data_IF_329884463015
#
_entry.id   IF_329884463015
#
_cell.length_a   1.000
_cell.length_b   1.000
_cell.length_c   1.000
_cell.angle_alpha   90.00
_cell.angle_beta   90.00
_cell.angle_gamma   90.00
#
_symmetry.space_group_name_H-M   'P 1'
#
loop_
_entity.id
_entity.type
_entity.pdbx_description
1 polymer ?
#
# COMPACT_ATOMS: atom_id res chain seq x y z
N UNK A 1 15.68 -17.20 11.09
CA UNK A 1 14.36 -15.74 11.24
C UNK A 1 14.60 -14.95 10.47
N UNK A 2 13.76 -14.58 9.88
CA UNK A 2 13.79 -13.61 8.67
C UNK A 2 13.25 -12.06 9.53
N UNK A 3 15.01 -11.72 9.49
CA UNK A 3 14.73 -10.40 10.61
C UNK A 3 13.79 -9.18 9.49
N UNK A 4 12.76 -8.66 10.25
CA UNK A 4 11.61 -7.32 10.10
C UNK A 4 12.83 -6.67 9.04
N UNK A 5 12.48 -5.90 8.08
CA UNK A 5 13.12 -4.93 7.31
C UNK A 5 13.13 -3.55 8.71
N UNK A 6 14.35 -2.69 8.69
CA UNK A 6 14.69 -1.70 9.18
C UNK A 6 13.97 -0.70 8.00
N UNK A 7 13.15 0.04 8.74
CA UNK A 7 12.21 1.33 7.93
C UNK A 7 12.17 2.54 8.78
N UNK A 8 13.23 3.71 7.62
CA UNK A 8 13.14 5.00 8.04
C UNK A 8 12.55 5.78 7.95
N UNK A 9 11.73 6.27 9.17
CA UNK A 9 10.31 6.91 9.55
C UNK A 9 10.25 8.24 9.35
N UNK A 10 11.76 8.95 8.74
CA UNK A 10 12.04 9.77 8.65
C UNK A 10 11.65 10.40 6.94
N UNK A 11 11.51 9.63 6.12
CA UNK A 11 11.44 9.47 4.82
C UNK A 11 10.52 10.44 4.52
N UNK A 12 10.42 11.57 3.76
CA UNK A 12 9.66 11.98 3.41
C UNK A 12 10.10 12.90 1.42
N UNK A 13 8.72 12.73 0.67
CA UNK A 13 9.17 13.22 -0.24
C UNK A 13 8.90 14.44 -0.51
N UNK A 14 10.18 15.67 -0.40
CA UNK A 14 9.47 17.07 -0.65
C UNK A 14 8.91 17.02 -2.34
N UNK A 15 7.71 17.98 -1.67
CA UNK A 15 7.36 18.15 -3.44
C UNK A 15 7.84 19.29 -4.30
N UNK A 16 8.48 18.97 -5.39
CA UNK A 16 9.13 19.80 -6.59
C UNK A 16 8.49 20.87 -7.17
N UNK A 17 7.11 20.14 -7.55
CA UNK A 17 6.39 20.97 -9.11
C UNK A 17 4.77 20.91 -8.60
N UNK A 18 4.03 21.39 -9.46
CA UNK A 18 2.72 21.34 -9.52
C UNK A 18 2.12 20.05 -9.70
N UNK A 19 2.45 19.11 -10.02
CA UNK A 19 2.12 18.09 -9.98
C UNK A 19 2.10 17.13 -8.53
N UNK A 20 3.67 17.20 -7.95
CA UNK A 20 4.02 17.02 -6.54
C UNK A 20 3.20 17.41 -5.58
N UNK A 21 2.76 19.21 -5.56
CA UNK A 21 1.89 19.78 -4.36
C UNK A 21 0.80 19.29 -4.87
N UNK A 22 0.17 18.95 -5.74
CA UNK A 22 -1.46 18.47 -5.89
C UNK A 22 -1.54 16.43 -5.89
N UNK A 23 -0.50 16.27 -5.97
CA UNK A 23 -0.56 14.91 -5.35
C UNK A 23 -0.26 15.05 -3.97
N UNK A 24 0.43 15.43 -3.19
CA UNK A 24 0.43 15.86 -1.65
C UNK A 24 -0.85 16.06 -1.26
N UNK A 25 -1.04 17.47 -1.58
CA UNK A 25 -2.41 18.07 -1.11
C UNK A 25 -3.58 17.02 -1.16
N UNK A 26 -3.66 16.34 -2.07
CA UNK A 26 -4.92 15.62 -2.39
C UNK A 26 -4.12 14.18 -1.31
N UNK A 27 -3.38 13.70 -1.57
CA UNK A 27 -3.08 12.93 0.05
C UNK A 27 -3.42 13.13 0.80
N UNK A 28 -3.37 14.66 1.54
CA UNK A 28 -3.36 14.72 2.99
C UNK A 28 -5.07 15.24 3.14
N UNK A 29 -5.85 15.79 1.80
CA UNK A 29 -7.25 15.68 2.10
C UNK A 29 -7.78 14.49 2.43
N UNK A 30 -7.90 13.01 1.58
CA UNK A 30 -8.59 12.16 1.69
C UNK A 30 -7.66 11.39 3.01
N UNK A 31 -6.83 11.63 3.53
CA UNK A 31 -6.13 11.21 5.06
C UNK A 31 -7.16 12.17 6.26
N UNK A 32 -7.16 13.21 6.16
CA UNK A 32 -8.49 14.13 6.56
C UNK A 32 -9.79 13.38 6.65
N UNK A 33 -10.31 13.32 5.76
CA UNK A 33 -11.50 12.55 5.70
C UNK A 33 -11.79 11.16 6.24
N UNK A 34 -10.17 10.17 6.20
CA UNK A 34 -10.43 9.10 6.31
C UNK A 34 -10.14 9.03 8.11
N UNK A 35 -9.39 9.82 8.29
CA UNK A 35 -8.92 10.01 10.12
C UNK A 35 -10.08 10.56 10.42
N UNK A 36 -10.78 11.37 10.35
CA UNK A 36 -12.25 12.23 10.57
C UNK A 36 -13.72 10.91 10.39
N UNK A 37 -13.59 10.39 9.56
CA UNK A 37 -14.72 8.61 9.44
C UNK A 37 -14.18 7.68 10.35
N UNK A 38 -12.85 7.19 10.58
CA UNK A 38 -12.71 5.85 11.12
C UNK A 38 -12.49 6.53 12.46
N UNK A 39 -12.08 7.71 12.74
CA UNK A 39 -11.69 8.17 14.40
C UNK A 39 -10.45 6.68 14.80
N UNK A 40 -10.70 6.41 15.90
CA UNK A 40 -9.78 5.46 16.24
C UNK A 40 -10.07 4.16 16.59
N UNK A 41 -10.77 3.83 15.11
CA UNK A 41 -10.87 2.14 14.63
C UNK A 41 -9.85 1.70 13.94
N UNK A 42 -8.54 1.48 14.22
CA UNK A 42 -7.29 1.67 13.21
C UNK A 42 -7.81 -0.25 12.37
N UNK A 43 -8.64 -1.11 13.16
CA UNK A 43 -8.45 -2.23 12.40
C UNK A 43 -9.74 -2.44 11.16
N UNK A 44 -10.68 -1.53 11.35
CA UNK A 44 -11.48 -1.33 9.94
C UNK A 44 -11.05 0.05 9.42
N UNK A 45 -10.19 0.89 9.89
CA UNK A 45 -10.04 1.88 8.84
C UNK A 45 -8.64 1.16 7.94
N UNK A 46 -7.48 0.02 8.33
CA UNK A 46 -7.13 -0.84 7.58
C UNK A 46 -7.65 -1.36 6.59
N UNK A 47 -8.93 -2.37 6.97
CA UNK A 47 -9.81 -2.47 5.86
C UNK A 47 -10.17 -1.99 5.34
N UNK A 48 -10.58 -1.27 5.10
CA UNK A 48 -11.13 -0.01 3.78
C UNK A 48 -9.84 0.93 2.85
N UNK A 49 -9.23 1.09 3.55
CA UNK A 49 -7.76 1.80 3.42
C UNK A 49 -6.78 0.70 2.40
N UNK A 50 -6.90 -0.53 2.91
CA UNK A 50 -6.02 -1.66 1.97
C UNK A 50 -7.22 -2.38 1.01
N UNK A 51 -8.26 -1.99 1.04
CA UNK A 51 -9.37 -1.89 -0.58
C UNK A 51 -9.11 -0.97 -1.37
N UNK A 52 -8.83 0.13 -1.54
CA UNK A 52 -8.42 1.17 -2.21
C UNK A 52 -6.74 0.85 -2.75
N UNK A 53 -6.12 0.70 -1.67
CA UNK A 53 -4.40 0.65 -1.79
C UNK A 53 -4.26 -0.47 -3.04
N UNK A 54 -5.17 -1.70 -3.12
CA UNK A 54 -4.77 -2.81 -3.91
C UNK A 54 -5.14 -2.19 -5.55
N UNK A 55 -5.60 -1.19 -5.42
CA UNK A 55 -6.29 -0.24 -7.25
C UNK A 55 -5.17 0.06 -8.11
N UNK A 56 -4.21 0.99 -7.28
CA UNK A 56 -3.35 2.10 -8.04
C UNK A 56 -2.64 1.02 -8.96
N UNK A 57 -1.38 -0.45 -8.01
CA UNK A 57 -0.56 -1.45 -8.77
C UNK A 57 -1.74 -2.20 -10.09
N UNK A 58 -2.96 -2.35 -9.88
CA UNK A 58 -3.40 -3.31 -11.04
C UNK A 58 -3.96 -2.25 -12.50
N UNK A 59 -4.45 -0.37 -11.78
CA UNK A 59 -4.45 -0.27 -12.85
C UNK A 59 -3.76 0.52 -13.86
N UNK A 60 -2.47 1.01 -13.17
CA UNK A 60 -1.01 1.13 -13.83
C UNK A 60 -0.36 -0.16 -14.32
N UNK A 61 -0.46 -1.41 -13.89
CA UNK A 61 0.09 -2.73 -14.55
C UNK A 61 -0.67 -3.04 -15.93
N UNK A 62 -2.32 -2.94 -15.64
CA UNK A 62 -2.71 -2.97 -17.17
C UNK A 62 -2.66 -2.08 -18.11
N UNK A 63 -2.35 -0.55 -17.40
CA UNK A 63 -2.27 0.25 -18.63
C UNK A 63 -0.97 0.15 -19.41
N UNK A 64 -0.08 -0.15 -18.42
CA UNK A 64 1.16 -0.49 -19.45
C UNK A 64 1.41 -1.98 -19.81
N UNK A 65 0.79 -2.62 -19.22
CA UNK A 65 0.77 -3.85 -20.28
C UNK A 65 0.07 -4.13 -21.53
N UNK A 66 -1.53 -2.95 -21.67
CA UNK A 66 -2.05 -2.74 -22.85
C UNK A 66 -0.75 -1.61 -23.89
N UNK A 67 -0.13 -1.19 -23.25
CA UNK A 67 0.51 0.12 -23.75
C UNK A 67 1.87 -0.47 -24.53
N UNK A 68 2.70 -1.56 -23.87
CA UNK A 68 4.13 -2.42 -24.21
C UNK A 68 3.30 -3.23 -25.11
N UNK A 69 2.09 -4.13 -25.32
CA UNK A 69 1.54 -4.82 -26.52
C UNK A 69 1.38 -3.82 -27.52
N UNK A 70 0.07 -2.77 -27.45
CA UNK A 70 0.17 -1.83 -29.04
C UNK A 70 1.86 -1.34 -29.29
N UNK A 71 2.69 -1.54 -28.73
CA UNK A 71 4.22 -0.86 -28.79
C UNK A 71 5.44 -1.63 -29.31
N UNK A 72 4.86 -3.01 -29.39
CA UNK A 72 5.47 -3.88 -29.35
C UNK A 72 6.91 -3.65 -28.84
N UNK A 73 7.34 -3.21 -27.48
CA UNK A 73 8.16 -3.12 -26.55
C UNK A 73 7.87 -3.86 -25.30
N UNK A 74 9.32 -4.18 -24.50
CA UNK A 74 9.23 -4.17 -23.39
C UNK A 74 9.01 -2.99 -22.12
N UNK A 75 9.12 -3.56 -21.19
CA UNK A 75 7.95 -3.05 -20.16
C UNK A 75 9.07 -2.63 -18.78
N UNK A 76 10.29 -3.29 -18.89
CA UNK A 76 11.45 -2.61 -17.95
C UNK A 76 10.94 -3.84 -16.51
N UNK A 77 9.85 -4.45 -16.50
CA UNK A 77 9.62 -5.18 -15.49
C UNK A 77 8.75 -4.37 -14.77
N UNK A 78 8.44 -3.01 -14.70
CA UNK A 78 7.30 -2.34 -14.06
C UNK A 78 5.58 -3.36 -14.13
N UNK A 79 5.76 -3.77 -14.80
CA UNK A 79 4.59 -4.64 -15.37
C UNK A 79 4.02 -5.50 -13.53
N UNK A 80 5.45 -6.47 -13.49
CA UNK A 80 5.74 -7.53 -12.81
C UNK A 80 5.22 -6.67 -11.05
N UNK A 81 6.14 -5.68 -11.21
CA UNK A 81 6.38 -4.82 -9.96
C UNK A 81 4.76 -4.24 -9.24
N UNK A 82 3.98 -3.57 -10.41
CA UNK A 82 2.77 -3.31 -10.38
C UNK A 82 1.90 -3.95 -9.40
N UNK A 83 2.16 -5.70 -10.74
CA UNK A 83 0.92 -6.34 -10.09
C UNK A 83 1.35 -7.22 -8.68
N UNK A 84 2.33 -7.10 -8.29
CA UNK A 84 3.08 -7.64 -7.15
C UNK A 84 2.38 -6.72 -5.69
N UNK A 85 2.87 -5.06 -6.37
CA UNK A 85 2.36 -4.36 -5.44
C UNK A 85 0.64 -4.46 -4.93
N UNK A 86 -0.40 -5.17 -6.02
CA UNK A 86 -1.63 -5.01 -5.80
C UNK A 86 -2.11 -6.18 -5.51
N UNK A 87 -1.09 -7.43 -5.75
CA UNK A 87 -1.44 -8.67 -4.76
C UNK A 87 -0.99 -8.07 -3.18
N UNK A 88 0.10 -7.78 -2.92
CA UNK A 88 0.76 -7.49 -1.78
C UNK A 88 -0.54 -6.82 -0.80
N UNK A 89 -1.07 -5.59 -1.14
CA UNK A 89 -2.03 -4.96 -0.53
C UNK A 89 -3.43 -6.03 -0.70
N UNK A 90 -3.25 -6.58 -1.59
CA UNK A 90 -4.39 -7.11 -1.12
C UNK A 90 -4.65 -8.49 0.10
N UNK A 91 -2.67 -8.86 0.03
CA UNK A 91 -2.79 -9.86 1.24
C UNK A 91 -2.70 -9.03 2.34
N UNK A 92 -2.43 -8.03 2.73
CA UNK A 92 -2.64 -6.92 4.00
C UNK A 92 -4.12 -7.07 4.37
N UNK A 93 -5.43 -6.53 3.32
CA UNK A 93 -6.58 -6.64 3.73
C UNK A 93 -7.13 -8.13 4.01
N UNK A 94 -6.77 -9.09 3.27
CA UNK A 94 -6.99 -10.20 3.88
C UNK A 94 -6.21 -11.09 4.89
N UNK A 95 -5.54 -10.38 5.81
CA UNK A 95 -5.16 -10.82 7.03
C UNK A 95 -5.94 -9.78 8.03
N UNK A 96 -5.92 -8.63 7.31
CA UNK A 96 -7.11 -7.52 8.72
C UNK A 96 -8.39 -8.13 8.86
N UNK A 97 -8.57 -8.96 7.91
CA UNK A 97 -10.21 -9.28 7.99
C UNK A 97 -10.51 -10.34 8.78
N UNK A 98 -9.40 -11.60 8.64
CA UNK A 98 -9.19 -12.51 10.01
C UNK A 98 -9.39 -11.18 11.37
N UNK A 99 -8.82 -10.31 11.74
CA UNK A 99 -8.42 -9.77 12.95
C UNK A 99 -9.79 -8.76 13.08
N UNK A 100 -9.93 -8.49 11.90
CA UNK A 100 -11.88 -7.82 12.21
C UNK A 100 -12.89 -7.42 10.94
N UNK A 101 -13.97 -7.55 11.08
CA UNK A 101 -14.66 -8.31 9.95
C UNK A 101 -15.53 -6.88 9.76
N UNK A 102 -15.34 -6.40 8.39
CA UNK A 102 -16.47 -5.34 7.85
C UNK A 102 -17.58 -5.35 8.34
N UNK A 103 -18.68 -5.05 8.47
CA UNK A 103 -19.85 -4.41 8.72
C UNK A 103 -20.44 -4.65 7.35
N UNK A 104 -22.01 -4.11 7.10
CA UNK A 104 -22.61 -4.60 5.61
C UNK A 104 -22.41 -3.11 5.37
N UNK A 105 -22.49 -1.93 6.28
CA UNK A 105 -22.76 -0.72 5.66
C UNK A 105 -21.25 -0.31 5.04
N UNK A 106 -20.03 -1.01 5.79
CA UNK A 106 -18.44 -0.68 5.87
C UNK A 106 -18.44 -1.36 3.86
N UNK A 107 -18.95 -2.51 4.23
CA UNK A 107 -18.65 -3.21 2.76
C UNK A 107 -19.63 -2.31 1.48
N UNK A 108 -20.67 -1.80 2.00
CA UNK A 108 -21.52 -0.83 0.83
C UNK A 108 -20.48 0.45 0.48
N UNK A 109 -20.03 0.80 1.31
CA UNK A 109 -19.03 1.83 1.44
C UNK A 109 -17.68 1.69 0.54
N UNK A 110 -17.08 0.58 0.76
CA UNK A 110 -16.01 -0.22 0.25
C UNK A 110 -16.76 0.35 -1.52
N UNK A 111 -17.29 -0.64 -1.95
CA UNK A 111 -17.83 -0.95 -3.03
C UNK A 111 -18.10 0.41 -3.78
N UNK A 112 -18.73 1.70 -3.25
CA UNK A 112 -18.74 2.52 -3.66
C UNK A 112 -17.33 4.02 -3.69
N UNK A 113 -16.30 3.63 -2.50
CA UNK A 113 -15.25 4.57 -2.79
C UNK A 113 -14.44 3.59 -4.02
N UNK A 114 -13.97 2.05 -3.97
CA UNK A 114 -13.60 1.56 -5.06
C UNK A 114 -14.16 1.76 -6.04
N UNK A 115 -15.35 2.14 -6.70
CA UNK A 115 -15.91 2.54 -7.62
C UNK A 115 -16.05 4.07 -8.41
N UNK A 116 -15.48 4.72 -7.05
CA UNK A 116 -14.93 6.20 -7.89
C UNK A 116 -13.87 6.41 -8.10
N UNK A 117 -12.98 5.64 -7.15
CA UNK A 117 -11.63 6.21 -7.24
C UNK A 117 -11.01 5.03 -8.36
N UNK A 118 -11.47 3.66 -8.89
CA UNK A 118 -11.03 3.19 -9.89
C UNK A 118 -11.20 4.04 -10.95
N UNK A 119 -12.22 4.43 -11.28
CA UNK A 119 -12.70 5.56 -12.73
C UNK A 119 -11.96 6.71 -12.28
N UNK A 120 -11.40 7.49 -11.84
CA UNK A 120 -10.35 8.51 -11.24
C UNK A 120 -9.27 8.44 -11.12
N UNK A 121 -8.94 7.65 -10.75
CA UNK A 121 -7.50 7.15 -10.20
C UNK A 121 -7.26 6.21 -12.15
N UNK A 122 -7.94 5.55 -12.89
CA UNK A 122 -7.50 5.06 -14.09
C UNK A 122 -7.27 6.46 -15.17
N UNK A 123 -8.46 7.51 -14.79
CA UNK A 123 -8.38 8.99 -15.76
C UNK A 123 -6.86 9.36 -15.64
N UNK A 124 -6.84 9.59 -14.45
CA UNK A 124 -5.44 10.35 -13.28
C UNK A 124 -4.04 9.29 -13.90
N UNK A 125 -3.99 8.05 -14.47
CA UNK A 125 -2.82 7.55 -14.92
C UNK A 125 -3.14 7.56 -16.47
N UNK A 126 -4.31 7.43 -17.18
CA UNK A 126 -4.15 7.94 -18.79
C UNK A 126 -3.44 9.21 -18.82
N UNK A 127 -4.14 10.38 -18.44
CA UNK A 127 -3.58 11.47 -18.16
C UNK A 127 -2.43 11.80 -18.03
N UNK A 128 -1.73 11.40 -16.42
CA UNK A 128 -0.39 11.61 -16.24
C UNK A 128 -0.28 10.65 -15.31
N UNK A 129 0.82 9.31 -15.69
CA UNK A 129 1.29 8.30 -14.71
C UNK A 129 2.04 8.79 -14.32
N UNK A 130 3.12 10.09 -14.16
CA UNK A 130 4.24 10.32 -13.08
C UNK A 130 3.28 10.83 -11.69
N UNK A 131 2.06 11.61 -12.07
CA UNK A 131 1.63 12.39 -11.31
C UNK A 131 0.69 11.11 -10.32
N UNK A 132 0.37 10.12 -10.82
CA UNK A 132 -0.65 8.97 -10.25
C UNK A 132 0.38 8.21 -9.42
N UNK A 133 1.27 7.43 -10.28
CA UNK A 133 2.54 7.23 -9.16
C UNK A 133 3.11 8.20 -7.75
N UNK A 134 3.03 9.49 -7.78
CA UNK A 134 3.52 10.34 -6.66
C UNK A 134 2.62 10.42 -6.01
N UNK A 135 1.46 10.17 -6.43
CA UNK A 135 0.17 10.08 -5.36
C UNK A 135 -0.16 8.61 -4.44
N UNK A 136 0.53 7.95 -5.15
CA UNK A 136 0.53 6.42 -4.41
C UNK A 136 1.76 6.49 -3.38
N UNK A 137 2.62 7.09 -3.87
CA UNK A 137 4.23 7.52 -3.14
C UNK A 137 4.12 7.82 -1.72
N UNK A 138 3.09 9.32 -1.84
CA UNK A 138 2.50 9.70 -0.66
C UNK A 138 1.73 9.16 -0.28
N UNK A 139 0.62 8.52 -0.24
CA UNK A 139 -0.21 7.51 0.30
C UNK A 139 0.08 6.55 0.63
N UNK A 140 1.32 5.69 0.36
CA UNK A 140 2.38 4.81 1.17
C UNK A 140 2.89 5.54 2.43
N UNK A 141 3.53 6.85 2.26
CA UNK A 141 4.35 7.71 3.54
C UNK A 141 2.91 7.93 4.64
N UNK A 142 1.47 8.17 4.52
CA UNK A 142 0.81 8.06 5.04
C UNK A 142 0.31 6.40 5.95
N UNK A 143 0.31 5.51 4.84
CA UNK A 143 0.00 4.17 5.62
C UNK A 143 1.66 4.10 6.94
N UNK A 144 2.80 4.19 5.93
CA UNK A 144 3.99 4.25 7.11
C UNK A 144 3.38 4.73 8.25
N UNK A 145 3.52 5.93 8.28
CA UNK A 145 2.48 6.69 9.57
C UNK A 145 1.99 5.85 10.45
N UNK A 146 0.68 4.95 9.72
CA UNK A 146 -0.37 4.95 10.24
C UNK A 146 -0.27 3.54 10.66
N UNK A 147 0.51 2.63 10.40
CA UNK A 147 0.96 1.47 11.23
C UNK A 147 1.91 1.43 12.43
N UNK A 148 2.91 2.84 12.10
CA UNK A 148 3.84 3.23 12.97
C UNK A 148 2.64 3.35 14.32
N UNK A 149 1.61 4.20 14.15
CA UNK A 149 0.85 4.64 15.15
C UNK A 149 0.00 3.40 15.85
N UNK A 150 -0.50 2.25 14.82
CA UNK A 150 -0.96 0.93 15.15
C UNK A 150 0.26 0.34 16.19
N UNK A 151 1.57 -0.18 15.54
CA UNK A 151 2.03 -0.12 16.48
C UNK A 151 2.13 0.09 17.97
N UNK A 152 2.59 1.54 18.33
CA UNK A 152 2.25 2.09 19.00
C UNK A 152 0.93 2.26 20.26
N UNK A 153 0.26 1.81 19.39
CA UNK A 153 -0.77 1.44 20.51
C UNK A 153 -1.20 0.21 20.66
N UNK A 154 -0.51 -0.89 20.10
CA UNK A 154 -0.30 -2.31 20.71
C UNK A 154 0.74 -2.16 21.68
N UNK A 155 1.74 -1.30 21.77
CA UNK A 155 2.49 -1.43 22.70
C UNK A 155 2.39 -1.31 23.90
N UNK A 156 1.73 0.08 23.82
CA UNK A 156 0.41 0.73 25.06
C UNK A 156 -0.21 -0.24 25.80
N UNK A 157 -0.68 -1.13 25.35
CA UNK A 157 -1.43 -1.94 25.20
C UNK A 157 -3.09 -1.66 25.27
N UNK A 158 -3.56 -1.13 24.09
CA UNK A 158 -4.88 -0.12 23.80
C UNK A 158 -5.31 -1.00 22.86
N UNK A 159 -4.50 -1.68 22.12
CA UNK A 159 -4.82 -2.75 21.03
C UNK A 159 -4.43 -4.12 21.35
N UNK A 160 -5.43 -4.89 21.42
CA UNK A 160 -4.75 -6.37 21.77
C UNK A 160 -3.56 -6.87 20.81
N UNK A 161 -2.64 -7.39 21.25
CA UNK A 161 -1.63 -8.10 20.52
C UNK A 161 -1.82 -9.94 20.45
N UNK A 162 -2.92 -10.25 19.41
CA UNK A 162 -3.32 -11.41 19.13
C UNK A 162 -2.46 -12.25 18.79
N UNK A 163 -2.52 -13.52 18.17
CA UNK A 163 -1.38 -14.83 17.60
C UNK A 163 -1.86 -13.97 16.42
N UNK A 164 -0.53 -14.10 15.28
CA UNK A 164 -0.59 -13.59 13.83
C UNK A 164 -1.83 -14.67 13.34
N UNK A 165 -2.41 -14.41 12.15
CA UNK A 165 -3.27 -15.08 11.28
C UNK A 165 -2.88 -15.88 11.14
N UNK A 166 -3.15 -17.00 10.63
CA UNK A 166 -2.55 -18.48 9.81
C UNK A 166 -1.93 -17.80 8.28
N UNK A 167 -3.01 -17.04 7.50
CA UNK A 167 -2.60 -16.35 5.66
C UNK A 167 -1.54 -15.87 6.26
N UNK A 168 -1.32 -14.71 7.36
CA UNK A 168 -0.48 -13.93 7.61
C UNK A 168 1.27 -14.50 7.43
N UNK A 169 0.67 -15.71 8.96
CA UNK A 169 2.04 -16.27 9.29
C UNK A 169 2.97 -17.07 7.66
N UNK A 170 1.86 -17.34 6.94
CA UNK A 170 2.24 -18.14 5.48
C UNK A 170 1.97 -17.54 4.43
N UNK A 171 2.13 -16.13 4.21
CA UNK A 171 1.98 -15.03 3.46
C UNK A 171 3.54 -14.46 3.48
N UNK A 172 3.86 -13.78 4.52
CA UNK A 172 5.67 -13.04 5.50
C UNK A 172 6.48 -14.13 6.31
N UNK A 173 5.92 -15.44 5.56
CA UNK A 173 6.86 -16.67 6.16
C UNK A 173 7.30 -16.60 8.21
N UNK A 174 6.61 -15.20 8.75
CA UNK A 174 6.57 -15.85 10.08
C UNK A 174 6.71 -16.78 11.17
N UNK A 175 7.40 -16.73 12.32
CA UNK A 175 7.56 -17.87 13.20
C UNK A 175 6.20 -18.02 13.62
N UNK A 176 5.69 -19.87 13.93
CA UNK A 176 4.84 -20.07 15.10
C UNK A 176 3.58 -19.30 15.82
N UNK A 177 5.25 -18.78 16.48
CA UNK A 177 4.76 -17.72 17.87
C UNK A 177 4.89 -16.13 17.27
N UNK A 178 4.37 -15.93 16.18
CA UNK A 178 3.96 -14.39 15.75
C UNK A 178 3.06 -13.60 15.86
N UNK A 179 3.16 -12.65 16.74
CA UNK A 179 2.13 -11.89 16.96
C UNK A 179 1.21 -11.01 15.90
N UNK A 180 0.27 -10.20 16.09
CA UNK A 180 -0.18 -8.92 15.50
C UNK A 180 1.00 -7.83 15.20
N UNK A 181 1.37 -7.82 16.05
CA UNK A 181 3.03 -6.94 16.19
C UNK A 181 3.80 -7.05 14.96
N UNK A 182 4.09 -8.46 14.60
CA UNK A 182 4.99 -9.01 14.02
C UNK A 182 4.57 -8.64 12.78
N UNK A 183 2.57 -8.64 12.45
CA UNK A 183 2.64 -8.98 11.12
C UNK A 183 2.59 -7.04 10.62
N UNK A 184 2.08 -6.34 11.61
CA UNK A 184 2.23 -5.07 11.46
C UNK A 184 3.52 -4.29 11.03
N UNK A 185 4.66 -4.93 11.61
CA UNK A 185 5.81 -4.65 11.33
C UNK A 185 6.22 -5.25 9.66
N UNK A 186 5.80 -6.17 9.59
CA UNK A 186 5.86 -6.58 8.21
C UNK A 186 5.31 -5.89 7.08
N UNK A 187 4.07 -5.75 7.42
CA UNK A 187 3.02 -4.52 6.44
C UNK A 187 3.74 -3.51 6.48
N UNK A 188 4.24 -2.90 7.59
CA UNK A 188 4.76 -1.49 7.22
C UNK A 188 6.40 -1.22 6.85
N UNK A 189 6.86 -2.57 6.83
CA UNK A 189 7.57 -2.09 5.89
C UNK A 189 7.50 -2.84 4.28
N UNK A 190 6.40 -3.54 3.45
CA UNK A 190 5.82 -3.56 2.46
C UNK A 190 5.72 -2.10 1.44
N UNK A 191 4.86 -1.13 2.73
CA UNK A 191 4.36 0.03 2.89
C UNK A 191 6.00 0.75 2.22
N UNK A 192 6.85 0.36 2.87
CA UNK A 192 7.73 1.90 2.99
C UNK A 192 8.37 1.59 1.34
N UNK A 193 8.18 0.03 1.40
CA UNK A 193 8.97 -0.43 -0.29
C UNK A 193 8.17 -0.18 -1.10
N UNK A 194 6.65 0.20 -0.94
CA UNK A 194 5.48 0.42 -2.15
C UNK A 194 5.92 2.06 -2.42
N UNK A 195 5.89 3.03 -1.42
CA UNK A 195 6.72 4.15 -1.20
C UNK A 195 7.65 4.60 -2.22
N UNK A 196 8.77 3.91 -1.79
CA UNK A 196 9.81 4.20 -2.52
C UNK A 196 9.90 3.89 -4.00
N UNK A 197 9.11 2.66 -4.24
CA UNK A 197 9.08 2.01 -5.58
C UNK A 197 8.47 3.41 -6.68
N UNK A 198 6.77 3.70 -5.73
CA UNK A 198 5.86 4.84 -6.76
C UNK A 198 6.95 5.86 -6.79
N UNK A 199 7.41 6.52 -5.52
CA UNK A 199 8.19 7.66 -5.77
C UNK A 199 9.71 7.94 -7.04
N UNK A 200 9.99 6.35 -6.62
CA UNK A 200 11.00 6.35 -8.04
C UNK A 200 10.73 6.31 -9.70
N UNK A 201 9.15 5.64 -9.90
CA UNK A 201 8.59 5.46 -10.96
C UNK A 201 8.30 7.35 -11.10
N UNK A 202 7.62 7.94 -10.64
CA UNK A 202 7.55 9.50 -10.44
C UNK A 202 8.61 9.82 -11.28
N UNK A 203 9.67 9.93 -10.62
CA UNK A 203 11.22 10.63 -10.71
C UNK A 203 11.54 10.31 -12.46
N UNK A 204 11.47 8.57 -12.38
CA UNK A 204 12.09 7.98 -13.86
C UNK A 204 11.17 9.16 -15.17
N UNK A 205 9.88 8.85 -14.77
CA UNK A 205 8.97 9.64 -15.48
C UNK A 205 9.28 11.23 -15.65
N UNK A 206 9.75 11.75 -14.79
CA UNK A 206 10.05 12.61 -14.73
C UNK A 206 11.27 13.24 -15.25
N UNK A 207 12.15 12.01 -15.84
CA UNK A 207 13.71 12.26 -16.15
C UNK A 207 14.61 12.46 -15.46
N UNK A 208 14.49 12.24 -13.95
CA UNK A 208 15.27 11.86 -12.56
C UNK A 208 15.77 10.85 -12.27
N UNK A 209 16.52 10.59 -11.58
CA UNK A 209 16.96 9.64 -10.72
C UNK A 209 16.20 9.35 -9.68
N UNK A 210 15.88 8.55 -8.91
CA UNK A 210 15.28 7.77 -7.64
C UNK A 210 16.43 8.41 -6.85
N UNK A 211 15.78 8.75 -5.27
CA UNK A 211 16.42 9.29 -4.41
C UNK A 211 16.75 7.58 -3.45
N UNK A 212 17.95 7.49 -3.37
CA UNK A 212 18.51 6.43 -2.69
C UNK A 212 18.21 4.95 -3.25
N UNK A 213 18.16 4.32 -2.26
CA UNK A 213 17.57 2.58 -2.46
C UNK A 213 16.33 2.07 -2.09
N UNK A 214 15.53 1.99 -2.57
CA UNK A 214 13.95 1.49 -2.23
C UNK A 214 13.83 0.53 -0.69
N UNK A 215 13.48 0.98 0.13
CA UNK A 215 13.55 0.04 1.35
C UNK A 215 13.37 -1.27 1.11
N UNK A 216 13.88 -2.24 1.69
CA UNK A 216 13.82 -3.55 1.55
C UNK A 216 12.43 -4.20 1.69
N UNK A 217 12.31 -4.88 0.80
CA UNK A 217 11.00 -5.91 0.68
C UNK A 217 10.89 -7.04 1.18
N UNK A 218 9.97 -6.94 2.19
CA UNK A 218 10.18 -8.25 3.32
C UNK A 218 9.99 -9.58 2.33
N UNK A 219 9.86 -10.61 2.55
CA UNK A 219 10.13 -11.79 1.78
C UNK A 219 8.53 -12.69 1.98
N UNK A 220 7.69 -12.82 0.48
CA UNK A 220 6.59 -13.14 0.47
C UNK A 220 6.83 -14.34 0.61
N UNK A 221 5.70 -15.70 0.71
CA UNK A 221 5.70 -16.42 -0.35
C UNK A 221 5.48 -16.73 -1.96
N UNK A 222 6.43 -17.46 -2.39
CA UNK A 222 5.89 -17.85 -3.64
C UNK A 222 4.69 -18.06 -4.37
N UNK A 223 3.78 -18.77 -3.72
CA UNK A 223 2.75 -19.45 -3.97
C UNK A 223 1.62 -19.15 -3.09
N UNK A 224 0.59 -17.74 -3.34
CA UNK A 224 -0.56 -16.87 -2.57
C UNK A 224 -1.55 -18.21 -2.63
N UNK A 225 -1.69 -19.15 -3.51
CA UNK A 225 -2.72 -20.05 -3.46
C UNK A 225 -2.95 -20.70 -2.33
N UNK A 226 -1.87 -21.33 -1.64
CA UNK A 226 -1.97 -22.12 0.08
C UNK A 226 -1.98 -20.75 1.12
N UNK A 227 -2.17 -19.75 0.76
CA UNK A 227 -2.15 -18.87 1.72
C UNK A 227 -3.84 -18.49 1.80
N UNK A 228 -4.44 -18.37 0.49
CA UNK A 228 -5.81 -17.95 0.67
C UNK A 228 -7.11 -19.04 0.78
#
# INVERSE_FOLDING_TARGET
>A
MNETPFVDLAVHHSPRDLRDKFALGFTKALRFCADTFFAKRYGHRAIVLETVAAVPGMVGATINHLKCLRRMCDDAGWIRTLMEEAENERMHLMTFIEVAQPTLFERLVILAVQWVFYLSFFALYLVSARTAHRLVGYFEEEAVISYTLYLKEIDEGRSPNLPAPEIARRYWKLPDSATLRDVVLVVRADEAHHRDINHGFASQLAGLEPVGLPARYPEHAADTRAAA
#
